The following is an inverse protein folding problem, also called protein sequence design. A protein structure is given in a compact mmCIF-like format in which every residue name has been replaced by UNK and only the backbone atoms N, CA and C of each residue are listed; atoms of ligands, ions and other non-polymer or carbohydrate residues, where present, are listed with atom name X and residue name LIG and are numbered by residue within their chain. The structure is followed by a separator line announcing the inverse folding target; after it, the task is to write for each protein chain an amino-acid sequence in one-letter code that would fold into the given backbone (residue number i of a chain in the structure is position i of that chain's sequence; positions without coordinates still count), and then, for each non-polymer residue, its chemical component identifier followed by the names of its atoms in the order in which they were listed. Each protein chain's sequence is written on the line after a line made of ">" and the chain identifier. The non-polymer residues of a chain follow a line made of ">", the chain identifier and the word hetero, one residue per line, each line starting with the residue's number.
data_IF_574209228062
#
_entry.id   IF_574209228062
#
_cell.length_a   1.000
_cell.length_b   1.000
_cell.length_c   1.000
_cell.angle_alpha   90.00
_cell.angle_beta   90.00
_cell.angle_gamma   90.00
#
_symmetry.space_group_name_H-M   'P 1'
#
loop_
_entity.id
_entity.type
_entity.pdbx_description
1 polymer ?
#
# COMPACT_ATOMS: atom_id res chain seq x y z
N UNK A 1 20.21 -21.95 12.54
CA UNK A 1 20.13 -21.10 12.10
C UNK A 1 18.61 -21.01 10.83
N UNK A 2 17.27 -20.46 12.19
CA UNK A 2 16.57 -20.24 11.11
C UNK A 2 16.11 -19.48 9.68
N UNK A 3 15.83 -20.15 9.24
CA UNK A 3 15.55 -19.06 7.43
C UNK A 3 14.67 -18.78 7.84
N UNK A 4 14.40 -17.58 8.29
CA UNK A 4 13.04 -16.40 8.51
C UNK A 4 12.10 -16.88 7.08
N UNK A 5 11.48 -17.57 6.77
CA UNK A 5 10.61 -17.33 4.90
C UNK A 5 10.33 -15.94 5.09
N UNK A 6 11.30 -15.24 4.16
CA UNK A 6 10.82 -13.72 3.81
C UNK A 6 9.24 -13.50 3.03
N UNK A 7 8.20 -14.14 3.57
CA UNK A 7 6.66 -14.37 3.12
C UNK A 7 6.67 -13.15 2.11
N UNK A 8 6.25 -12.81 0.68
CA UNK A 8 5.96 -11.89 -0.12
C UNK A 8 4.27 -11.76 0.10
N UNK A 9 3.83 -10.84 0.47
CA UNK A 9 2.36 -10.80 0.30
C UNK A 9 1.68 -10.28 -1.26
N UNK A 10 3.03 -9.30 -1.90
CA UNK A 10 2.67 -9.16 -3.15
C UNK A 10 3.47 -7.90 -3.27
N UNK A 11 3.07 -7.19 -4.39
CA UNK A 11 4.13 -5.95 -5.16
C UNK A 11 2.87 -5.23 -5.75
N UNK A 12 3.48 -4.27 -5.67
CA UNK A 12 3.18 -2.80 -6.57
C UNK A 12 3.98 -2.53 -7.60
N UNK A 13 2.97 -2.12 -8.95
CA UNK A 13 3.45 -1.86 -9.85
C UNK A 13 2.82 -0.61 -10.70
N UNK A 14 3.77 0.07 -11.02
CA UNK A 14 3.70 1.71 -11.55
C UNK A 14 4.06 1.37 -13.00
N UNK A 15 4.12 2.36 -13.81
CA UNK A 15 4.99 2.37 -14.99
C UNK A 15 6.12 1.92 -15.13
N UNK A 16 6.94 2.20 -13.74
CA UNK A 16 8.47 2.88 -14.27
C UNK A 16 8.70 2.05 -12.82
N UNK A 17 7.81 1.53 -12.23
CA UNK A 17 8.32 1.02 -10.40
C UNK A 17 7.59 -0.50 -10.22
N UNK A 18 8.48 -1.16 -9.66
CA UNK A 18 8.10 -2.47 -9.12
C UNK A 18 8.39 -2.33 -7.21
N UNK A 19 7.50 -2.14 -6.66
CA UNK A 19 7.66 -2.61 -5.19
C UNK A 19 7.36 -3.31 -4.72
N UNK A 20 8.24 -4.43 -3.79
CA UNK A 20 7.54 -6.10 -3.04
C UNK A 20 7.50 -5.50 -1.71
N UNK A 21 6.05 -6.47 -1.26
CA UNK A 21 5.48 -6.36 -0.03
C UNK A 21 5.79 -7.39 0.85
N UNK A 22 6.79 -7.09 1.97
CA UNK A 22 6.64 -8.59 2.96
C UNK A 22 6.48 -8.84 4.38
N UNK A 23 5.79 -6.89 4.46
CA UNK A 23 5.45 -6.69 5.63
C UNK A 23 3.36 -6.78 5.81
N UNK A 24 2.76 -6.95 6.55
CA UNK A 24 1.37 -7.01 6.62
C UNK A 24 0.92 -5.75 6.00
N UNK A 25 1.28 -4.49 6.53
CA UNK A 25 1.37 -3.04 6.30
C UNK A 25 2.34 -2.50 5.86
N UNK A 26 2.15 -1.43 4.90
CA UNK A 26 3.12 -0.24 4.20
C UNK A 26 2.17 0.97 4.22
N UNK A 27 3.42 1.88 4.31
CA UNK A 27 3.14 3.00 4.01
C UNK A 27 3.81 3.82 2.83
N UNK A 28 2.68 4.27 1.66
CA UNK A 28 3.08 5.52 1.02
C UNK A 28 2.64 6.95 1.31
N UNK A 29 3.73 7.51 0.68
CA UNK A 29 3.45 8.93 1.22
C UNK A 29 4.97 10.07 0.56
N UNK A 30 5.39 10.41 1.37
CA UNK A 30 7.00 11.51 1.41
C UNK A 30 7.67 11.51 2.15
N UNK A 31 8.91 11.46 1.94
CA UNK A 31 9.58 11.66 3.14
C UNK A 31 10.05 12.76 3.01
N UNK A 32 10.30 13.12 4.88
CA UNK A 32 10.59 14.55 5.01
C UNK A 32 11.68 14.10 5.56
N UNK A 33 13.11 14.84 5.30
CA UNK A 33 14.61 15.24 5.69
C UNK A 33 14.37 16.53 6.30
N UNK A 34 14.14 17.35 6.76
CA UNK A 34 14.49 18.90 6.86
C UNK A 34 14.86 18.83 8.65
N UNK A 35 15.87 19.58 8.96
CA UNK A 35 16.57 19.93 10.19
C UNK A 35 15.34 20.75 11.33
N UNK A 36 14.30 21.13 10.82
CA UNK A 36 12.74 21.99 11.24
C UNK A 36 11.75 20.93 11.20
N UNK A 37 11.62 19.81 10.61
CA UNK A 37 10.45 19.40 10.66
C UNK A 37 10.60 17.84 11.03
N UNK A 38 9.81 16.92 12.03
CA UNK A 38 9.68 15.72 12.50
C UNK A 38 9.89 14.46 11.10
N UNK A 39 11.41 14.10 10.84
CA UNK A 39 11.96 13.12 10.29
C UNK A 39 10.53 12.17 9.55
N UNK A 40 10.36 12.01 8.67
CA UNK A 40 9.44 11.35 7.89
C UNK A 40 10.08 9.87 7.50
N UNK A 41 9.58 8.74 7.16
CA UNK A 41 10.09 7.66 6.68
C UNK A 41 9.10 7.32 6.14
N UNK A 42 8.45 6.40 5.08
CA UNK A 42 7.76 5.98 4.39
C UNK A 42 8.52 4.41 4.10
N UNK A 43 7.79 3.52 3.31
CA UNK A 43 8.14 2.35 3.47
C UNK A 43 7.83 2.62 1.56
N UNK A 44 7.14 3.34 0.62
CA UNK A 44 7.54 3.60 -0.39
C UNK A 44 7.11 5.13 -0.78
N UNK A 45 8.41 5.84 -1.23
CA UNK A 45 8.43 7.22 -1.44
C UNK A 45 7.65 7.80 -2.85
N UNK A 46 6.91 7.68 -3.21
CA UNK A 46 6.01 9.03 -4.26
C UNK A 46 6.58 9.84 -4.79
N UNK A 47 7.35 10.55 -4.23
CA UNK A 47 7.77 11.83 -4.36
C UNK A 47 9.39 11.27 -5.42
N UNK A 48 9.96 10.58 -4.89
CA UNK A 48 11.59 9.60 -5.48
C UNK A 48 10.55 8.93 -7.16
N UNK A 49 9.00 8.56 -7.06
CA UNK A 49 8.66 7.76 -8.16
C UNK A 49 8.36 9.02 -9.41
N UNK A 50 8.67 10.34 -9.10
CA UNK A 50 8.12 11.14 -9.66
C UNK A 50 6.63 11.90 -9.37
N UNK A 51 6.44 11.96 -8.73
CA UNK A 51 4.84 12.23 -7.90
C UNK A 51 4.98 13.85 -7.44
N UNK A 52 3.99 14.07 -7.75
CA UNK A 52 3.50 15.89 -7.07
C UNK A 52 3.89 16.03 -5.68
N UNK A 53 5.00 16.38 -5.44
CA UNK A 53 5.01 16.91 -3.83
C UNK A 53 4.41 17.53 -3.35
N UNK A 54 3.52 18.41 -3.84
CA UNK A 54 2.66 19.11 -2.63
C UNK A 54 1.12 18.76 -2.52
N UNK A 55 1.32 17.70 -3.48
CA UNK A 55 -0.41 16.42 -3.81
C UNK A 55 -0.11 15.08 -2.88
N UNK A 56 1.71 15.32 -2.27
CA UNK A 56 2.06 14.03 -1.44
C UNK A 56 1.97 14.36 0.07
N UNK A 57 1.17 13.90 1.04
CA UNK A 57 1.61 14.01 2.48
C UNK A 57 2.88 13.11 3.01
N UNK A 58 3.28 13.41 3.94
CA UNK A 58 4.22 12.52 4.81
C UNK A 58 3.87 11.07 4.39
N UNK A 59 2.70 10.94 5.14
CA UNK A 59 1.91 9.66 5.36
C UNK A 59 0.74 9.86 4.39
N UNK A 60 0.96 9.12 3.08
CA UNK A 60 -0.62 9.31 2.50
C UNK A 60 -0.87 8.49 2.46
N UNK A 61 -0.61 7.44 2.49
CA UNK A 61 -1.75 6.31 2.21
C UNK A 61 -1.10 4.88 3.01
N UNK A 62 -2.23 4.11 4.06
CA UNK A 62 -1.69 2.94 4.09
C UNK A 62 -1.97 1.36 3.39
N UNK A 63 -1.28 0.82 2.91
CA UNK A 63 -1.74 -0.05 2.11
C UNK A 63 -1.84 -1.37 3.37
N UNK A 64 -2.57 -2.35 3.40
CA UNK A 64 -2.37 -3.51 4.55
C UNK A 64 -3.32 -4.55 4.04
N UNK A 65 -2.88 -5.55 4.57
CA UNK A 65 -3.73 -6.66 4.56
C UNK A 65 -4.30 -6.93 5.75
N UNK A 66 -6.18 -6.96 5.11
CA UNK A 66 -6.95 -7.18 6.33
C UNK A 66 -7.11 -8.67 6.57
N UNK A 67 -6.85 -8.81 7.66
CA UNK A 67 -7.46 -10.32 7.99
C UNK A 67 -8.67 -10.73 7.78
N UNK A 68 -9.43 -9.66 8.55
CA UNK A 68 -10.78 -10.42 9.16
C UNK A 68 -11.53 -10.69 7.72
N UNK A 69 -11.29 -9.16 6.43
CA UNK A 69 -11.73 -9.70 4.83
C UNK A 69 -10.91 -10.28 4.23
N UNK A 70 -9.42 -10.65 4.62
CA UNK A 70 -9.00 -11.82 3.61
C UNK A 70 -8.38 -11.13 2.65
N UNK A 71 -8.11 -9.72 2.27
CA UNK A 71 -7.65 -9.16 1.31
C UNK A 71 -7.01 -8.05 2.00
N UNK A 72 -6.60 -7.57 0.89
CA UNK A 72 -5.58 -6.11 0.83
C UNK A 72 -6.73 -4.94 0.91
N UNK A 73 -6.43 -4.19 1.67
CA UNK A 73 -7.23 -2.86 2.18
C UNK A 73 -6.18 -1.44 1.93
N UNK A 74 -6.79 -0.10 1.57
CA UNK A 74 -6.37 0.94 1.18
C UNK A 74 -7.03 1.96 2.36
N UNK A 75 -6.07 2.80 3.44
CA UNK A 75 -6.83 3.91 4.26
C UNK A 75 -6.16 4.97 3.33
N UNK A 76 -6.39 6.00 3.24
CA UNK A 76 -6.36 7.13 3.09
C UNK A 76 -6.47 7.93 3.98
N UNK A 77 -4.61 8.70 4.20
CA UNK A 77 -4.08 9.45 5.17
C UNK A 77 -4.24 11.26 4.79
N UNK A 78 -3.67 11.08 3.86
CA UNK A 78 -3.67 12.24 2.66
C UNK A 78 -4.36 13.45 2.65
N UNK A 79 -4.14 14.22 2.33
CA UNK A 79 -5.47 15.64 2.45
C UNK A 79 -5.84 15.94 1.21
N UNK A 80 -5.01 15.21 0.23
CA UNK A 80 -5.31 15.37 -1.31
C UNK A 80 -6.35 14.21 -1.48
N UNK A 81 -5.85 13.21 -1.10
CA UNK A 81 -6.68 11.86 -1.39
C UNK A 81 -6.34 11.21 -2.46
N UNK A 82 -6.74 9.80 -2.63
CA UNK A 82 -6.33 8.67 -3.51
C UNK A 82 -7.41 8.57 -4.28
N UNK A 83 -7.00 8.20 -5.90
CA UNK A 83 -8.22 7.91 -6.25
C UNK A 83 -8.17 6.43 -7.12
N UNK A 84 -9.03 5.22 -6.63
CA UNK A 84 -8.99 4.02 -6.82
C UNK A 84 -9.79 4.27 -8.28
N UNK A 85 -9.95 3.03 -9.00
CA UNK A 85 -10.34 3.77 -10.66
C UNK A 85 -11.39 4.88 -10.70
N UNK A 86 -10.84 6.10 -10.68
CA UNK A 86 -11.16 7.04 -10.74
C UNK A 86 -11.84 7.69 -10.01
N UNK A 87 -12.20 6.96 -8.91
CA UNK A 87 -13.08 7.50 -7.54
C UNK A 87 -12.13 8.19 -6.19
N UNK A 88 -12.09 9.39 -6.63
CA UNK A 88 -11.85 9.67 -5.62
C UNK A 88 -11.93 9.38 -3.86
N UNK A 89 -11.38 9.06 -2.95
CA UNK A 89 -11.19 9.00 -1.74
C UNK A 89 -10.45 9.67 -0.59
N UNK A 90 -10.96 10.46 0.79
CA UNK A 90 -10.49 11.29 1.23
C UNK A 90 -10.08 11.01 2.39
N UNK A 91 -9.37 11.40 3.25
CA UNK A 91 -9.11 11.08 4.72
C UNK A 91 -10.22 11.07 5.42
N UNK A 92 -10.40 9.96 6.74
CA UNK A 92 -12.00 10.14 7.41
C UNK A 92 -12.41 9.25 6.35
N UNK A 93 -12.82 8.58 5.52
CA UNK A 93 -13.50 7.82 4.69
C UNK A 93 -13.16 5.73 4.86
N UNK A 94 -13.86 5.02 5.02
CA UNK A 94 -13.56 3.81 5.68
C UNK A 94 -12.53 3.24 4.82
N UNK A 95 -11.72 2.07 4.94
CA UNK A 95 -10.41 1.41 3.93
C UNK A 95 -11.56 1.10 2.74
N UNK A 96 -10.50 1.07 2.11
CA UNK A 96 -11.19 0.28 0.60
C UNK A 96 -10.65 -0.77 0.49
N UNK A 97 -11.15 -1.92 -0.13
CA UNK A 97 -10.80 -3.11 -0.73
C UNK A 97 -10.43 -2.96 -1.63
N UNK A 98 -9.03 -3.18 -2.12
CA UNK A 98 -8.06 -3.53 -3.00
C UNK A 98 -8.09 -4.79 -3.99
N UNK A 99 -9.33 -4.95 -5.03
CA UNK A 99 -9.21 -5.78 -5.86
C UNK A 99 -8.06 -6.00 -6.47
N UNK A 100 -7.78 -7.02 -7.61
CA UNK A 100 -6.81 -7.26 -8.66
C UNK A 100 -7.20 -6.07 -9.33
N UNK A 101 -6.21 -5.48 -9.91
CA UNK A 101 -6.16 -4.24 -11.36
C UNK A 101 -7.23 -3.39 -10.58
N UNK A 102 -7.62 -2.89 -9.50
CA UNK A 102 -7.73 -1.33 -9.33
C UNK A 102 -6.62 -0.54 -9.63
N UNK A 103 -6.76 0.73 -10.35
CA UNK A 103 -5.78 1.52 -10.63
C UNK A 103 -5.76 2.58 -9.43
N UNK A 104 -5.04 2.30 -8.52
CA UNK A 104 -4.48 3.48 -7.59
C UNK A 104 -3.67 4.45 -8.07
N UNK A 105 -4.62 5.83 -7.70
CA UNK A 105 -3.78 7.09 -8.68
C UNK A 105 -3.66 8.00 -6.97
N UNK A 106 -2.22 8.33 -6.96
CA UNK A 106 -1.91 9.23 -5.60
C UNK A 106 -0.31 10.28 -5.83
N UNK A 107 -1.17 11.65 -5.94
CA UNK A 107 -0.35 12.69 -6.70
C UNK A 107 -0.04 12.39 -7.76
N UNK A 108 -0.64 12.33 -8.98
CA UNK A 108 0.64 11.95 -10.27
C UNK A 108 1.08 10.32 -10.54
N UNK A 109 1.29 9.81 -9.51
CA UNK A 109 1.36 8.27 -9.07
C UNK A 109 0.44 7.78 -9.77
N UNK A 110 0.40 6.16 -10.68
CA UNK A 110 -0.58 5.35 -11.10
C UNK A 110 -0.03 4.18 -11.09
N UNK A 111 -0.48 3.18 -10.13
CA UNK A 111 0.13 1.70 -9.83
C UNK A 111 -1.07 0.84 -9.50
N UNK A 112 -0.97 -0.17 -9.60
CA UNK A 112 -1.80 -1.34 -9.11
C UNK A 112 -1.10 -2.37 -8.16
N UNK A 113 -2.03 -2.80 -7.24
CA UNK A 113 -1.36 -4.06 -6.42
C UNK A 113 -1.81 -5.45 -7.10
N UNK A 114 -1.16 -6.07 -6.98
CA UNK A 114 -0.67 -7.64 -7.38
C UNK A 114 -0.38 -8.46 -5.79
N UNK A 115 -1.31 -9.01 -5.87
CA UNK A 115 -1.33 -9.73 -4.92
C UNK A 115 -0.17 -11.37 -5.09
N UNK A 116 0.48 -11.83 -3.87
CA UNK A 116 1.22 -13.27 -4.46
C UNK A 116 0.33 -14.34 -3.92
N UNK A 117 0.68 -15.07 -5.25
CA UNK A 117 -0.60 -16.33 -4.92
C UNK A 117 -0.30 -17.45 -4.15
N UNK A 118 1.16 -17.34 -3.00
CA UNK A 118 1.30 -18.59 -2.14
C UNK A 118 0.58 -17.82 -0.76
N UNK A 119 0.58 -16.65 -0.55
CA UNK A 119 -0.49 -15.59 0.49
C UNK A 119 -1.77 -16.17 0.87
N UNK A 120 -2.98 -16.16 -0.60
CA UNK A 120 -3.86 -16.56 -0.85
C UNK A 120 -4.25 -18.28 -0.28
N UNK A 121 -3.05 -18.40 -1.04
CA UNK A 121 -3.48 -20.42 -0.96
C UNK A 121 -3.05 -20.84 0.67
N UNK A 122 -2.28 -20.29 1.23
CA UNK A 122 -1.84 -20.65 2.90
C UNK A 122 -2.98 -19.91 3.74
N UNK A 123 -3.13 -18.98 3.40
CA UNK A 123 -4.30 -18.63 4.21
C UNK A 123 -5.60 -19.03 4.70
N UNK A 124 -5.84 -19.72 3.48
CA UNK A 124 -7.21 -20.35 3.31
C UNK A 124 -7.17 -21.71 3.76
N UNK A 125 -6.20 -21.99 3.46
CA UNK A 125 -6.06 -23.67 4.09
C UNK A 125 -5.34 -23.51 5.53
N UNK A 126 -5.15 -22.58 6.06
CA UNK A 126 -5.17 -22.67 7.56
C UNK A 126 -6.11 -22.38 8.37
N UNK A 127 -6.85 -21.05 7.84
CA UNK A 127 -8.49 -21.17 8.28
C UNK A 127 -9.31 -22.26 8.08
N UNK A 128 -9.37 -22.91 7.04
CA UNK A 128 -10.13 -23.97 6.39
C UNK A 128 -9.47 -25.03 7.58
N UNK A 129 -8.61 -25.50 8.12
CA UNK A 129 -8.05 -26.53 8.96
C UNK A 129 -8.44 -26.21 10.54
N UNK A 130 -9.16 -24.82 10.95
CA UNK A 130 -9.13 -24.40 12.06
C UNK A 130 -10.98 -24.68 12.70
N UNK A 131 -11.52 -25.16 11.96
CA UNK A 131 -13.03 -25.87 11.97
C UNK A 131 -13.21 -27.44 11.95
#
# INVERSE_FOLDING_TARGET
>A
MEEELEIEYGKLVGDNFEYRIFTSSIILGRNKSSKRYKKVKVDVDLCSLGGIKDLISGHHARIFYDFYRCCFAIEVLGRCGCYIDGVLHLPGDPPVKLQPNNLVKIGGIEFYLVPTLLFGYIFTSFLSLKN
#
